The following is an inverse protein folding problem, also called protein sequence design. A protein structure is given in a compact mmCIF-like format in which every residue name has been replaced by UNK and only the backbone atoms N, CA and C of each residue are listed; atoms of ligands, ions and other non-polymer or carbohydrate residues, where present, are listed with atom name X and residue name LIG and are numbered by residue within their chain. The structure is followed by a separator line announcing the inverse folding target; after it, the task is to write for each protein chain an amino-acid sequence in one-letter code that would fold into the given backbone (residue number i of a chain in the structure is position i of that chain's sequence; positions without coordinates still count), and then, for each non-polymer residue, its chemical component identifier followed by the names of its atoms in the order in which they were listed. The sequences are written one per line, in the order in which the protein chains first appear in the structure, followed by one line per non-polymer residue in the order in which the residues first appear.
data_IF_201071081143
#
_entry.id   IF_201071081143
#
_cell.length_a   1.000
_cell.length_b   1.000
_cell.length_c   1.000
_cell.angle_alpha   90.00
_cell.angle_beta   90.00
_cell.angle_gamma   90.00
#
_symmetry.space_group_name_H-M   'P 1'
#
loop_
_entity.id
_entity.type
_entity.pdbx_description
1 polymer ?
#
# COMPACT_ATOMS: atom_id res chain seq x y z
N UNK A 1 51.30 -46.41 29.42
CA UNK A 1 50.04 -45.29 30.28
C UNK A 1 49.87 -43.73 29.59
N UNK A 2 50.58 -43.34 28.42
CA UNK A 2 50.31 -41.95 28.02
C UNK A 2 49.43 -41.60 27.12
N UNK A 3 48.99 -42.80 26.25
CA UNK A 3 48.02 -42.58 25.00
C UNK A 3 46.89 -42.37 25.95
N UNK A 4 45.85 -42.67 26.83
CA UNK A 4 45.07 -42.63 27.12
C UNK A 4 44.50 -40.98 27.66
N UNK A 5 45.11 -40.55 27.81
CA UNK A 5 45.28 -38.70 27.89
C UNK A 5 45.06 -38.16 26.60
N UNK A 6 46.13 -38.29 25.68
CA UNK A 6 46.47 -38.11 24.88
C UNK A 6 44.97 -37.82 23.82
N UNK A 7 44.15 -39.37 23.89
CA UNK A 7 42.58 -39.08 23.48
C UNK A 7 41.79 -38.34 24.11
N UNK A 8 41.63 -38.37 25.44
CA UNK A 8 40.83 -37.53 25.95
C UNK A 8 41.06 -35.79 25.42
N UNK A 9 42.02 -35.54 25.41
CA UNK A 9 42.12 -34.06 25.45
C UNK A 9 41.75 -33.48 23.72
N UNK A 10 42.20 -34.89 22.59
CA UNK A 10 41.61 -34.84 21.32
C UNK A 10 40.04 -34.51 20.95
N UNK A 11 39.01 -35.71 22.07
CA UNK A 11 38.13 -35.38 22.14
C UNK A 11 37.30 -34.37 22.92
N UNK A 12 37.88 -33.50 24.23
CA UNK A 12 37.08 -32.88 24.53
C UNK A 12 37.62 -31.71 23.23
N UNK A 13 38.67 -31.58 22.76
CA UNK A 13 38.87 -30.11 21.81
C UNK A 13 37.80 -30.55 20.43
N UNK A 14 37.06 -31.59 19.89
CA UNK A 14 36.54 -31.75 19.00
C UNK A 14 35.09 -31.23 19.82
N UNK A 15 34.57 -31.38 20.87
CA UNK A 15 33.34 -31.39 21.34
C UNK A 15 33.63 -29.80 21.45
N UNK A 16 34.20 -28.74 21.71
CA UNK A 16 34.69 -27.34 21.72
C UNK A 16 34.43 -26.80 20.80
N UNK A 17 34.71 -27.58 19.31
CA UNK A 17 34.59 -27.43 18.18
C UNK A 17 33.48 -27.35 17.01
N UNK A 18 32.32 -28.26 17.85
CA UNK A 18 31.39 -28.90 17.54
C UNK A 18 30.40 -27.62 18.11
N UNK A 19 30.63 -27.27 19.11
CA UNK A 19 29.91 -26.10 20.18
C UNK A 19 30.13 -24.85 19.45
N UNK A 20 31.11 -24.46 18.90
CA UNK A 20 31.39 -23.34 18.07
C UNK A 20 30.67 -23.07 16.89
N UNK A 21 30.76 -24.44 16.18
CA UNK A 21 29.80 -24.43 14.73
C UNK A 21 28.65 -24.29 14.68
N UNK A 22 28.04 -24.42 16.18
CA UNK A 22 26.12 -24.57 16.17
C UNK A 22 25.87 -23.11 16.64
N UNK A 23 26.86 -22.01 17.02
CA UNK A 23 26.15 -21.09 17.10
C UNK A 23 26.31 -20.12 16.32
N UNK A 24 26.07 -20.80 14.96
CA UNK A 24 25.33 -20.18 13.24
C UNK A 24 23.83 -19.40 13.60
N UNK A 25 23.95 -18.46 13.80
CA UNK A 25 23.38 -17.08 13.40
C UNK A 25 22.00 -17.24 13.68
N UNK A 26 20.42 -17.64 14.22
CA UNK A 26 19.71 -17.48 13.38
C UNK A 26 19.34 -16.14 14.12
N UNK A 27 20.00 -15.11 13.31
CA UNK A 27 19.27 -14.09 13.23
C UNK A 27 17.47 -13.67 13.05
N UNK A 28 16.76 -12.90 13.26
CA UNK A 28 15.26 -13.15 13.25
C UNK A 28 15.33 -12.43 11.55
N UNK A 29 15.08 -12.72 11.09
CA UNK A 29 14.74 -11.89 9.49
C UNK A 29 13.47 -11.59 9.96
N UNK A 30 13.67 -9.76 9.99
CA UNK A 30 12.48 -8.83 10.22
C UNK A 30 11.21 -9.70 8.89
N UNK A 31 10.09 -9.17 10.16
CA UNK A 31 9.07 -9.55 9.41
C UNK A 31 8.89 -9.13 8.22
N UNK A 32 8.10 -8.89 7.35
CA UNK A 32 8.21 -8.50 6.27
C UNK A 32 6.92 -7.27 6.71
N UNK A 33 7.07 -5.80 6.82
CA UNK A 33 6.13 -5.15 7.10
C UNK A 33 4.55 -5.27 6.85
N UNK A 34 3.72 -4.20 6.96
CA UNK A 34 2.51 -4.26 6.44
C UNK A 34 2.55 -3.37 4.90
N UNK A 35 1.87 -4.56 4.05
CA UNK A 35 2.02 -4.08 2.71
C UNK A 35 1.24 -2.29 2.97
N UNK A 36 1.94 -2.43 1.61
CA UNK A 36 1.64 -0.56 1.58
C UNK A 36 0.28 -0.11 1.05
N UNK A 37 -0.38 0.62 1.21
CA UNK A 37 -1.36 1.16 1.57
C UNK A 37 -2.04 1.47 -0.38
N UNK A 38 -3.22 1.15 -0.67
CA UNK A 38 -2.75 1.19 -1.96
C UNK A 38 -4.41 2.57 -2.58
N UNK A 39 -3.60 3.52 -2.98
CA UNK A 39 -5.09 4.87 -3.00
C UNK A 39 -5.21 5.19 -4.48
N UNK A 40 -6.54 4.74 -4.94
CA UNK A 40 -6.72 5.80 -6.20
C UNK A 40 -7.40 6.69 -5.76
N UNK A 41 -7.05 7.71 -7.22
CA UNK A 41 -7.19 8.97 -7.37
C UNK A 41 -8.41 9.38 -8.44
N UNK A 42 -9.47 9.82 -8.47
CA UNK A 42 -9.96 10.25 -9.70
C UNK A 42 -10.34 11.70 -9.27
N UNK A 43 -9.78 12.42 -10.40
CA UNK A 43 -10.45 13.58 -10.65
C UNK A 43 -10.93 14.31 -11.96
N UNK A 44 -11.96 15.54 -11.59
CA UNK A 44 -12.60 15.43 -13.00
C UNK A 44 -12.04 17.18 -13.38
N UNK A 45 -11.10 17.36 -12.88
CA UNK A 45 -10.45 19.13 -12.56
C UNK A 45 -9.82 19.29 -14.32
N UNK A 46 -10.32 20.25 -15.02
CA UNK A 46 -10.66 20.71 -16.01
C UNK A 46 -9.89 21.60 -16.25
N UNK A 47 -8.83 22.33 -15.49
CA UNK A 47 -8.04 23.44 -15.19
C UNK A 47 -6.53 22.23 -15.16
N UNK A 48 -5.71 22.55 -16.20
CA UNK A 48 -4.15 21.64 -16.60
C UNK A 48 -3.33 22.12 -15.16
N UNK A 49 -3.97 23.53 -15.33
CA UNK A 49 -2.67 24.18 -14.48
C UNK A 49 -2.60 24.15 -13.45
N UNK A 50 -3.85 23.27 -12.34
CA UNK A 50 -3.84 22.93 -10.93
C UNK A 50 -3.88 21.19 -11.04
N UNK A 51 -4.09 20.57 -11.95
CA UNK A 51 -3.70 19.30 -11.84
C UNK A 51 -2.44 18.53 -12.15
N UNK A 52 -1.56 19.86 -12.83
CA UNK A 52 -0.15 18.92 -13.07
C UNK A 52 0.64 19.23 -11.48
N UNK A 53 0.28 20.47 -10.78
CA UNK A 53 0.86 20.55 -9.71
C UNK A 53 0.51 19.38 -8.50
N UNK A 54 -0.74 19.11 -8.45
CA UNK A 54 -1.88 18.47 -7.59
C UNK A 54 -1.09 16.81 -7.81
N UNK A 55 -1.33 16.55 -9.03
CA UNK A 55 -0.98 15.03 -9.07
C UNK A 55 0.81 15.33 -8.80
N UNK A 56 1.46 15.80 -9.15
CA UNK A 56 2.82 15.84 -8.87
C UNK A 56 3.39 15.98 -7.32
N UNK A 57 2.71 16.74 -6.25
CA UNK A 57 2.52 16.89 -4.83
C UNK A 57 1.47 15.56 -4.14
N UNK A 58 0.44 14.52 -5.21
CA UNK A 58 0.76 13.42 -4.69
C UNK A 58 1.18 12.17 -4.89
N UNK A 59 1.68 12.20 -5.53
CA UNK A 59 2.79 11.47 -6.25
C UNK A 59 4.47 11.44 -5.50
N UNK A 60 4.56 12.28 -5.05
CA UNK A 60 5.86 12.95 -4.27
C UNK A 60 5.49 12.49 -2.62
N UNK A 61 4.39 12.48 -2.25
CA UNK A 61 3.59 12.60 -0.94
C UNK A 61 3.35 10.79 -0.91
N UNK A 62 2.78 9.99 -2.04
CA UNK A 62 3.08 9.00 -2.19
C UNK A 62 4.04 8.08 -2.16
N UNK A 63 5.43 8.83 -2.56
CA UNK A 63 6.44 8.10 -2.59
C UNK A 63 7.02 7.85 -1.11
N UNK A 64 6.89 9.38 -0.25
CA UNK A 64 7.23 10.03 1.32
C UNK A 64 7.11 8.92 1.74
N UNK A 65 5.40 8.37 1.72
CA UNK A 65 4.76 7.86 2.94
C UNK A 65 4.66 5.99 2.54
N UNK A 66 5.22 5.79 1.17
CA UNK A 66 5.51 4.32 1.49
C UNK A 66 4.54 3.81 0.47
N UNK A 67 3.06 4.55 0.07
CA UNK A 67 2.02 3.92 -0.78
C UNK A 67 1.73 3.51 -1.84
N UNK A 68 0.74 2.94 -2.31
CA UNK A 68 1.00 3.16 -3.84
C UNK A 68 -0.47 3.68 -4.26
N UNK A 69 -0.13 4.60 -5.20
CA UNK A 69 -0.84 5.56 -5.90
C UNK A 69 -1.72 5.23 -7.43
N UNK A 70 -2.47 5.02 -7.41
CA UNK A 70 -3.02 5.31 -8.72
C UNK A 70 -4.12 6.32 -9.08
N UNK A 71 -3.98 6.61 -10.05
CA UNK A 71 -4.13 7.79 -11.08
C UNK A 71 -5.19 7.84 -11.98
N UNK A 72 -6.95 8.26 -12.13
CA UNK A 72 -7.28 8.37 -13.44
C UNK A 72 -8.12 9.73 -13.36
N UNK A 73 -7.54 10.51 -15.08
CA UNK A 73 -8.40 11.55 -14.81
C UNK A 73 -10.02 11.33 -15.51
N UNK A 74 -10.49 12.35 -15.12
CA UNK A 74 -12.18 12.30 -15.72
C UNK A 74 -11.97 13.48 -16.50
N UNK A 75 -12.14 13.58 -18.33
CA UNK A 75 -12.20 14.21 -19.21
C UNK A 75 -13.52 14.43 -19.06
N UNK A 76 -14.10 15.90 -19.50
CA UNK A 76 -15.49 16.52 -19.43
C UNK A 76 -16.36 15.73 -20.94
N UNK A 77 -17.36 15.00 -20.34
CA UNK A 77 -18.19 13.78 -21.17
C UNK A 77 -17.84 12.89 -21.39
N UNK A 78 -16.18 12.60 -20.35
CA UNK A 78 -16.58 10.86 -20.98
C UNK A 78 -16.75 10.18 -19.14
N UNK A 79 -16.91 9.11 -18.94
CA UNK A 79 -17.67 7.94 -17.71
C UNK A 79 -16.91 8.14 -16.97
N UNK A 80 -16.77 8.61 -15.54
CA UNK A 80 -16.53 8.92 -14.50
C UNK A 80 -16.68 7.31 -13.69
N UNK A 81 -17.82 6.99 -13.82
CA UNK A 81 -17.80 5.28 -13.60
C UNK A 81 -17.01 4.08 -13.72
N UNK A 82 -16.32 4.79 -15.31
CA UNK A 82 -15.76 4.00 -15.46
C UNK A 82 -14.45 4.04 -15.20
N UNK A 83 -13.92 5.17 -15.12
CA UNK A 83 -12.15 5.46 -14.78
C UNK A 83 -12.55 5.18 -13.02
N UNK A 84 -13.38 5.16 -12.30
CA UNK A 84 -13.26 4.54 -10.62
C UNK A 84 -13.56 2.99 -10.74
N UNK A 85 -14.39 2.21 -11.98
CA UNK A 85 -14.36 0.79 -11.77
C UNK A 85 -12.92 0.30 -11.99
N UNK A 86 -12.06 1.34 -12.71
CA UNK A 86 -10.73 0.63 -13.10
C UNK A 86 -9.81 0.81 -11.98
N UNK A 87 -9.64 1.80 -11.63
CA UNK A 87 -9.51 2.09 -9.72
C UNK A 87 -9.66 0.63 -8.90
N UNK A 88 -11.03 0.57 -8.64
CA UNK A 88 -11.35 -0.36 -7.88
C UNK A 88 -11.04 -1.70 -7.90
N UNK A 89 -10.80 -1.95 -9.30
CA UNK A 89 -10.28 -3.78 -9.83
C UNK A 89 -8.95 -3.63 -9.40
N UNK A 90 -7.82 -2.93 -9.33
CA UNK A 90 -6.86 -2.56 -8.50
C UNK A 90 -6.68 -2.94 -6.92
N UNK A 91 -8.00 -3.10 -6.26
CA UNK A 91 -7.50 -3.30 -5.25
C UNK A 91 -6.82 -2.46 -4.13
N UNK A 92 -7.36 -0.80 -4.48
CA UNK A 92 -7.48 0.16 -3.52
C UNK A 92 -7.84 -0.04 -1.92
N UNK A 93 -7.24 0.39 -1.28
CA UNK A 93 -8.30 0.24 0.31
C UNK A 93 -8.66 1.90 0.47
N UNK A 94 -8.43 2.69 -0.71
CA UNK A 94 -9.25 4.08 -0.47
C UNK A 94 -8.98 4.44 -1.55
N UNK A 95 -10.10 5.55 -1.81
CA UNK A 95 -10.33 6.15 -2.91
C UNK A 95 -11.08 7.81 -2.85
N UNK A 96 -9.59 8.28 -3.31
CA UNK A 96 -10.01 10.18 -3.34
C UNK A 96 -10.88 10.40 -4.79
N UNK A 97 -11.81 11.04 -4.62
CA UNK A 97 -12.98 11.10 -5.64
C UNK A 97 -13.34 12.58 -5.63
N UNK A 98 -13.18 13.03 -7.00
CA UNK A 98 -13.99 14.42 -7.07
C UNK A 98 -14.84 13.99 -7.61
N UNK A 99 -16.04 14.11 -7.68
CA UNK A 99 -17.48 14.07 -7.92
C UNK A 99 -17.54 14.76 -8.91
N UNK A 100 -17.80 14.28 -10.34
CA UNK A 100 -18.78 15.15 -11.23
C UNK A 100 -19.85 15.41 -10.95
N UNK A 101 -21.06 14.86 -9.69
CA UNK A 101 -22.14 15.27 -9.66
C UNK A 101 -22.96 14.49 -8.06
N UNK A 102 -23.67 14.75 -7.86
CA UNK A 102 -24.72 14.11 -7.02
C UNK A 102 -24.85 12.90 -7.27
N UNK A 103 -25.36 12.76 -8.44
CA UNK A 103 -25.79 10.84 -9.05
C UNK A 103 -24.43 10.31 -9.05
N UNK A 104 -23.40 10.87 -9.71
CA UNK A 104 -22.41 10.09 -9.58
C UNK A 104 -21.94 9.57 -8.10
N UNK A 105 -21.25 10.77 -7.46
CA UNK A 105 -21.33 10.52 -5.65
C UNK A 105 -21.74 8.95 -5.16
N UNK A 106 -23.50 9.12 -5.77
CA UNK A 106 -24.11 8.06 -4.93
C UNK A 106 -24.04 6.70 -5.89
N UNK A 107 -24.04 6.76 -6.58
CA UNK A 107 -23.45 5.22 -7.52
C UNK A 107 -22.40 4.91 -7.36
N UNK A 108 -20.91 6.01 -7.11
CA UNK A 108 -19.61 5.99 -6.75
C UNK A 108 -19.41 5.03 -4.98
N UNK A 109 -20.15 5.96 -4.17
CA UNK A 109 -20.06 5.53 -3.01
C UNK A 109 -20.72 4.32 -2.30
N UNK A 110 -22.05 3.66 -2.87
CA UNK A 110 -22.74 2.40 -3.48
C UNK A 110 -21.42 1.33 -3.83
N UNK A 111 -20.60 1.62 -4.81
CA UNK A 111 -19.53 0.47 -5.35
C UNK A 111 -18.64 0.67 -4.51
N UNK A 112 -18.14 1.83 -3.75
CA UNK A 112 -16.91 1.67 -2.72
C UNK A 112 -17.60 1.03 -1.63
N UNK A 113 -18.40 1.04 -1.22
CA UNK A 113 -18.74 0.29 0.09
C UNK A 113 -19.16 -1.25 -0.91
N UNK A 114 -19.89 -1.89 -0.86
CA UNK A 114 -19.41 -3.21 -1.98
C UNK A 114 -18.14 -3.58 -1.86
N UNK A 115 -17.28 -3.33 -1.90
CA UNK A 115 -16.18 -3.38 -2.42
C UNK A 115 -15.38 -2.97 -0.82
N UNK A 116 -15.80 -2.62 0.20
CA UNK A 116 -14.77 -2.11 1.38
C UNK A 116 -14.00 -1.16 0.85
N UNK A 117 -14.41 -0.23 0.49
CA UNK A 117 -13.00 0.77 0.13
C UNK A 117 -13.38 1.56 0.61
N UNK A 118 -12.58 2.24 1.49
CA UNK A 118 -12.89 3.98 2.13
C UNK A 118 -13.00 4.63 1.27
N UNK A 119 -14.34 6.08 0.96
CA UNK A 119 -14.42 6.75 0.16
C UNK A 119 -14.17 8.49 0.57
N UNK A 120 -12.98 8.99 0.28
CA UNK A 120 -12.61 10.21 0.46
C UNK A 120 -13.50 11.10 -0.73
N UNK A 121 -14.03 12.39 -0.25
CA UNK A 121 -14.70 13.30 -1.54
C UNK A 121 -13.43 14.73 -1.34
N UNK A 122 -13.03 14.90 -2.94
CA UNK A 122 -12.34 16.03 -2.92
C UNK A 122 -13.44 17.43 -3.45
N UNK A 123 -12.88 18.05 -3.30
CA UNK A 123 -13.85 19.69 -3.56
C UNK A 123 -15.15 20.11 -2.82
N UNK A 124 -16.29 19.53 -3.50
CA UNK A 124 -17.66 19.42 -2.45
C UNK A 124 -18.26 17.70 -2.03
N UNK A 125 -19.10 18.21 -1.20
CA UNK A 125 -19.27 17.31 -0.02
C UNK A 125 -20.68 16.64 -0.94
N UNK A 126 -21.17 15.61 -0.80
CA UNK A 126 -22.11 14.94 -1.43
C UNK A 126 -23.12 14.63 -0.03
N UNK A 127 -24.55 15.40 -0.28
CA UNK A 127 -25.14 15.10 1.22
C UNK A 127 -26.12 13.90 1.20
N UNK A 128 -26.09 12.99 2.17
CA UNK A 128 -26.32 11.57 2.62
C UNK A 128 -25.60 11.32 2.60
N UNK A 129 -24.21 10.80 2.00
CA UNK A 129 -23.27 10.03 1.53
C UNK A 129 -22.25 9.68 2.83
N UNK A 130 -21.83 8.04 3.02
CA UNK A 130 -21.42 7.81 3.88
C UNK A 130 -20.01 8.00 3.14
N UNK A 131 -19.23 8.84 3.81
CA UNK A 131 -18.12 9.31 3.46
C UNK A 131 -16.66 9.08 4.72
N UNK A 132 -15.71 8.15 4.76
CA UNK A 132 -14.44 8.21 5.60
C UNK A 132 -13.78 9.62 5.70
#
# INVERSE_FOLDING_TARGET
MLDFHRKKWCLIGLIIVAVMLSSCQNRPQPKPGPPAAAIGVNVVLAEKDLLEPFQKTMEELAKKEKVRLYWEQTEEGTDQQEKVRKLLERKVDSLLVQFAGAQEASDLARQAAEKNVKLLALGFLPTGIPLD
#
